data_IF_869968387234
#
_entry.id   IF_869968387234
#
_cell.length_a   1.000
_cell.length_b   1.000
_cell.length_c   1.000
_cell.angle_alpha   90.00
_cell.angle_beta   90.00
_cell.angle_gamma   90.00
#
_symmetry.space_group_name_H-M   'P 1'
#
loop_
_entity.id
_entity.type
_entity.pdbx_description
1 polymer ?
#
# COMPACT_ATOMS: atom_id res chain seq x y z
N UNK A 1 12.83 -7.85 -18.37
CA UNK A 1 11.41 -8.23 -18.38
C UNK A 1 10.74 -7.47 -17.21
N UNK A 2 9.83 -6.68 -17.15
CA UNK A 2 9.08 -5.61 -16.10
C UNK A 2 7.98 -6.75 -15.46
N UNK A 3 8.50 -7.61 -14.39
CA UNK A 3 7.18 -7.78 -13.76
C UNK A 3 6.22 -6.96 -13.94
N UNK A 4 4.94 -7.60 -13.98
CA UNK A 4 4.24 -6.46 -13.82
C UNK A 4 3.17 -6.86 -12.34
N UNK A 5 4.02 -5.79 -11.91
CA UNK A 5 3.23 -6.06 -10.23
C UNK A 5 1.54 -5.97 -10.46
N UNK A 6 0.86 -6.09 -10.46
CA UNK A 6 -0.65 -6.19 -10.24
C UNK A 6 -0.58 -5.64 -8.83
N UNK A 7 -0.14 -4.13 -8.40
CA UNK A 7 -0.63 -3.66 -7.11
C UNK A 7 -2.53 -3.58 -7.51
N UNK A 8 -3.49 -4.40 -7.28
CA UNK A 8 -4.92 -4.69 -7.19
C UNK A 8 -5.02 -3.83 -6.20
N UNK A 9 -4.56 -3.10 -5.26
CA UNK A 9 -4.46 -1.69 -4.94
C UNK A 9 -5.72 -0.45 -5.53
N UNK A 10 -6.04 -0.74 -6.67
CA UNK A 10 -6.94 0.30 -7.42
C UNK A 10 -8.58 0.11 -6.49
N UNK A 11 -8.58 1.06 -5.44
CA UNK A 11 -9.95 1.45 -4.90
C UNK A 11 -10.37 2.28 -5.98
N UNK A 12 -11.52 1.60 -6.76
CA UNK A 12 -12.57 1.86 -7.23
C UNK A 12 -13.32 2.34 -6.12
N UNK A 13 -14.50 3.96 -6.37
CA UNK A 13 -15.20 4.08 -4.68
C UNK A 13 -16.32 3.39 -4.57
N UNK A 14 -16.12 2.32 -4.98
CA UNK A 14 -16.99 0.93 -4.26
C UNK A 14 -16.31 0.34 -3.56
N UNK A 15 -14.87 0.21 -3.60
CA UNK A 15 -14.24 -1.24 -2.80
C UNK A 15 -14.79 -0.42 -1.25
N UNK A 16 -15.84 -1.38 -0.53
CA UNK A 16 -16.09 -1.96 0.71
C UNK A 16 -14.20 -1.93 1.20
N UNK A 17 -14.09 -1.17 2.59
CA UNK A 17 -12.56 -1.89 3.00
C UNK A 17 -13.19 -3.30 3.44
N UNK A 18 -12.34 -4.15 2.39
CA UNK A 18 -12.96 -5.53 2.29
C UNK A 18 -11.96 -6.04 3.42
N UNK A 19 -12.45 -6.78 4.92
CA UNK A 19 -11.72 -7.73 5.68
C UNK A 19 -11.51 -8.98 4.54
N UNK A 20 -10.51 -9.30 5.11
CA UNK A 20 -9.70 -10.80 3.98
C UNK A 20 -10.30 -11.35 3.62
N UNK A 21 -11.91 -11.78 3.58
CA UNK A 21 -13.12 -12.51 3.02
C UNK A 21 -13.17 -12.72 1.63
N UNK A 22 -12.46 -11.54 1.16
CA UNK A 22 -13.28 -10.97 -0.13
C UNK A 22 -12.34 -11.82 -1.12
N UNK A 23 -10.95 -11.85 -1.61
CA UNK A 23 -9.75 -12.31 -2.76
C UNK A 23 -9.69 -13.45 -3.21
N UNK A 24 -10.42 -14.86 -1.92
CA UNK A 24 -10.17 -16.41 -2.09
C UNK A 24 -10.34 -16.72 -3.53
N UNK A 25 -11.68 -16.09 -3.89
CA UNK A 25 -12.14 -16.63 -4.98
C UNK A 25 -11.70 -16.39 -6.36
N UNK A 26 -10.95 -15.37 -6.45
CA UNK A 26 -9.95 -14.45 -7.37
C UNK A 26 -9.09 -15.01 -7.22
N UNK A 27 -8.23 -15.09 -5.77
CA UNK A 27 -6.59 -16.56 -5.87
C UNK A 27 -7.03 -17.74 -6.67
N UNK A 28 -8.01 -18.40 -6.14
CA UNK A 28 -8.42 -19.67 -6.83
C UNK A 28 -8.90 -19.85 -7.83
N UNK A 29 -9.36 -18.74 -8.84
CA UNK A 29 -8.97 -18.79 -10.50
C UNK A 29 -7.90 -18.15 -10.96
N UNK A 30 -7.11 -17.40 -10.07
CA UNK A 30 -5.94 -17.16 -10.82
C UNK A 30 -4.75 -18.47 -10.71
N UNK A 31 -5.16 -18.88 -9.87
CA UNK A 31 -4.28 -20.69 -9.17
C UNK A 31 -5.00 -21.45 -10.49
N UNK A 32 -5.37 -21.51 -10.80
CA UNK A 32 -6.38 -22.53 -11.78
C UNK A 32 -6.03 -22.34 -12.88
N UNK A 33 -6.04 -21.01 -13.51
CA UNK A 33 -4.89 -20.28 -14.82
C UNK A 33 -3.49 -20.89 -14.56
N UNK A 34 -2.89 -20.29 -13.94
CA UNK A 34 -1.78 -20.79 -13.56
C UNK A 34 -0.87 -22.07 -13.72
N UNK A 35 -1.95 -23.11 -13.26
CA UNK A 35 -1.86 -24.45 -12.93
C UNK A 35 -1.79 -24.94 -14.95
N UNK A 36 -2.63 -24.19 -15.42
CA UNK A 36 -2.78 -24.66 -17.00
C UNK A 36 -1.76 -24.26 -17.65
N UNK A 37 -0.94 -22.90 -17.00
CA UNK A 37 0.28 -22.86 -17.81
C UNK A 37 1.27 -23.93 -17.49
N UNK A 38 0.95 -24.24 -16.21
CA UNK A 38 2.41 -25.08 -15.61
C UNK A 38 2.25 -26.20 -16.37
N UNK A 39 1.24 -27.33 -16.59
CA UNK A 39 1.20 -27.90 -17.08
C UNK A 39 1.91 -28.08 -18.56
N UNK A 40 0.87 -27.07 -19.14
CA UNK A 40 1.38 -26.68 -20.93
C UNK A 40 3.38 -26.88 -21.27
N UNK A 41 3.78 -25.58 -20.52
CA UNK A 41 4.93 -25.24 -20.45
C UNK A 41 5.85 -26.43 -19.64
N UNK A 42 5.60 -27.09 -18.61
CA UNK A 42 6.57 -28.09 -17.95
C UNK A 42 7.13 -27.16 -16.77
N UNK A 43 6.97 -25.96 -16.20
CA UNK A 43 7.22 -24.96 -15.39
C UNK A 43 6.13 -24.58 -14.14
N UNK A 44 7.18 -24.56 -13.17
CA UNK A 44 6.37 -23.94 -11.88
C UNK A 44 6.24 -22.33 -11.99
N UNK A 45 5.77 -21.99 -11.85
CA UNK A 45 5.18 -20.22 -11.74
C UNK A 45 4.54 -19.50 -10.29
N UNK A 46 5.67 -19.13 -9.52
CA UNK A 46 5.03 -18.63 -7.99
C UNK A 46 4.35 -17.69 -8.61
N UNK A 47 3.47 -17.88 -7.59
CA UNK A 47 2.11 -16.68 -7.33
C UNK A 47 2.18 -16.23 -6.02
N UNK A 48 2.70 -15.15 -5.43
CA UNK A 48 2.80 -13.92 -4.42
C UNK A 48 1.77 -13.23 -4.57
N UNK A 49 0.86 -13.54 -3.05
CA UNK A 49 -0.65 -12.25 -2.77
C UNK A 49 0.53 -11.01 -2.59
N UNK A 50 -0.23 -9.75 -2.64
CA UNK A 50 -0.03 -8.42 -1.98
C UNK A 50 -1.37 -7.81 -1.22
N UNK A 51 -1.54 -7.41 -0.48
CA UNK A 51 -2.50 -6.46 0.46
C UNK A 51 -3.81 -7.14 1.13
N UNK A 52 -3.38 -6.01 2.39
CA UNK A 52 -4.03 -6.52 3.39
C UNK A 52 -3.32 -7.61 4.27
N UNK A 53 -2.36 -8.72 3.78
CA UNK A 53 -1.39 -9.28 5.00
C UNK A 53 -0.56 -8.16 5.97
N UNK A 54 -1.48 -8.60 7.21
CA UNK A 54 -0.83 -8.22 8.34
C UNK A 54 0.09 -8.65 9.58
N UNK A 55 -0.81 -10.29 10.05
CA UNK A 55 0.02 -11.16 11.00
C UNK A 55 0.06 -12.51 10.01
N UNK A 56 0.71 -13.27 10.68
CA UNK A 56 1.29 -14.78 10.59
C UNK A 56 -0.18 -15.46 10.40
N UNK A 57 -0.93 -15.34 10.51
CA UNK A 57 -2.33 -15.99 10.73
C UNK A 57 -2.79 -15.64 9.17
N UNK A 58 -2.87 -14.41 8.48
CA UNK A 58 -2.77 -14.11 7.09
C UNK A 58 -2.08 -14.71 6.23
N UNK A 59 -0.85 -14.70 6.67
CA UNK A 59 0.48 -15.31 5.76
C UNK A 59 -0.19 -16.89 5.68
N UNK A 60 -0.23 -17.75 6.84
CA UNK A 60 -0.46 -19.10 6.52
C UNK A 60 -1.52 -19.47 6.24
N UNK A 61 -2.73 -18.16 5.84
CA UNK A 61 -4.41 -18.50 5.06
C UNK A 61 -3.60 -18.62 4.08
N UNK A 62 -3.34 -17.27 3.28
CA UNK A 62 -3.04 -17.56 2.06
C UNK A 62 -1.96 -18.35 1.51
N UNK A 63 -0.95 -18.92 2.21
CA UNK A 63 -0.49 -19.81 1.73
C UNK A 63 -0.87 -21.39 1.98
N UNK A 64 -2.29 -21.49 2.53
CA UNK A 64 -2.87 -22.46 2.58
C UNK A 64 -3.77 -23.05 1.27
N UNK A 65 -3.84 -21.40 0.51
CA UNK A 65 -4.81 -21.25 -0.79
C UNK A 65 -3.48 -22.14 -1.89
N UNK A 66 -2.75 -22.56 -1.82
CA UNK A 66 -1.66 -22.54 -2.74
C UNK A 66 -0.51 -21.25 -3.28
N UNK A 67 -0.95 -20.40 -2.47
CA UNK A 67 0.27 -19.32 -3.08
C UNK A 67 1.85 -19.38 -2.61
N UNK A 68 3.19 -19.12 -3.52
CA UNK A 68 4.17 -19.33 -2.76
C UNK A 68 4.54 -18.10 -1.91
N UNK A 69 4.10 -17.04 -1.87
CA UNK A 69 4.35 -16.00 -0.64
C UNK A 69 3.53 -15.30 -0.79
N UNK A 70 3.20 -14.04 0.19
CA UNK A 70 2.99 -13.16 0.10
C UNK A 70 3.59 -12.05 0.13
N UNK A 71 3.40 -10.69 -0.06
CA UNK A 71 4.49 -9.50 0.03
C UNK A 71 3.71 -8.63 1.01
N UNK A 72 4.22 -7.75 1.50
CA UNK A 72 3.86 -6.66 2.90
C UNK A 72 4.98 -5.37 2.67
N UNK A 73 4.12 -4.51 3.26
CA UNK A 73 4.54 -3.34 3.26
C UNK A 73 4.26 -1.90 4.48
N UNK A 74 3.23 -2.20 4.72
CA UNK A 74 3.17 -1.26 5.75
C UNK A 74 3.36 -1.58 7.38
N UNK A 75 3.52 -2.60 7.69
CA UNK A 75 4.52 -3.45 8.95
C UNK A 75 5.81 -2.93 9.01
N UNK A 76 6.21 -2.66 7.84
CA UNK A 76 7.82 -2.78 7.83
C UNK A 76 8.43 -1.13 7.77
N UNK A 77 6.77 -0.27 7.53
CA UNK A 77 7.49 1.41 7.83
C UNK A 77 7.62 1.60 9.57
N UNK A 78 6.75 0.76 9.95
CA UNK A 78 6.79 0.84 11.74
C UNK A 78 7.59 0.12 12.32
N UNK A 79 9.11 0.27 11.40
CA UNK A 79 10.18 -0.48 12.06
C UNK A 79 11.27 0.57 12.35
N UNK A 80 11.96 0.64 13.39
CA UNK A 80 12.87 1.31 13.91
C UNK A 80 14.44 1.45 12.58
N UNK A 81 14.20 0.46 11.59
CA UNK A 81 15.53 0.61 10.83
C UNK A 81 14.61 1.36 9.16
N UNK A 82 13.13 1.44 9.39
CA UNK A 82 12.81 2.80 8.18
C UNK A 82 13.59 3.77 8.72
N UNK A 83 14.38 4.39 7.25
CA UNK A 83 14.82 5.51 7.59
C UNK A 83 14.03 6.97 7.73
N UNK A 84 12.78 6.78 7.33
CA UNK A 84 11.65 7.64 7.11
C UNK A 84 11.75 8.73 8.55
N UNK A 85 11.65 9.68 8.49
CA UNK A 85 10.86 10.27 9.87
C UNK A 85 10.22 9.63 11.26
N UNK A 86 10.51 10.16 12.38
CA UNK A 86 9.95 9.51 13.05
C UNK A 86 8.37 9.93 13.10
N UNK A 87 7.82 10.97 13.19
CA UNK A 87 6.71 11.78 12.84
C UNK A 87 5.89 10.85 11.59
N UNK A 88 6.74 10.12 10.48
CA UNK A 88 5.86 9.89 9.76
C UNK A 88 5.49 8.45 10.03
N UNK A 89 6.33 7.48 10.63
CA UNK A 89 6.02 6.14 11.44
C UNK A 89 5.00 6.66 12.54
N UNK A 90 4.73 7.55 13.24
CA UNK A 90 4.08 7.51 14.51
C UNK A 90 2.58 7.82 13.59
N UNK A 91 2.67 8.35 12.22
CA UNK A 91 1.10 8.43 12.00
C UNK A 91 0.63 7.46 11.67
N UNK A 92 1.31 6.35 11.37
CA UNK A 92 0.64 4.69 11.18
C UNK A 92 0.15 4.03 12.99
N UNK A 93 0.94 4.51 13.75
CA UNK A 93 1.12 3.96 15.10
C UNK A 93 -0.60 4.22 15.76
N UNK A 94 -0.45 5.54 15.59
CA UNK A 94 -1.88 6.67 15.59
C UNK A 94 -3.18 6.38 14.77
N UNK A 95 -2.72 5.82 13.98
CA UNK A 95 -3.63 5.42 12.99
C UNK A 95 -5.18 4.72 13.52
N UNK A 96 -6.38 5.26 13.17
CA UNK A 96 -7.65 4.18 13.38
C UNK A 96 -8.08 3.99 12.03
N UNK A 97 -9.40 3.00 12.43
CA UNK A 97 -10.03 2.35 11.42
C UNK A 97 -10.50 3.52 10.25
N UNK A 98 -11.04 4.53 10.96
CA UNK A 98 -11.33 5.78 10.04
C UNK A 98 -10.49 6.64 9.32
N UNK A 99 -9.29 6.69 10.10
CA UNK A 99 -8.79 7.16 9.14
C UNK A 99 -7.76 6.90 7.66
N UNK A 100 -7.96 5.76 7.52
CA UNK A 100 -7.57 4.97 6.09
C UNK A 100 -8.46 5.29 5.47
N UNK A 101 -8.14 6.22 4.33
CA UNK A 101 -8.83 6.76 3.20
C UNK A 101 -8.36 6.47 1.95
N UNK A 102 -9.29 6.94 0.69
CA UNK A 102 -8.62 6.40 -0.49
C UNK A 102 -8.76 8.25 -1.39
N UNK A 103 -7.57 8.52 -1.87
CA UNK A 103 -7.27 9.45 -2.51
C UNK A 103 -6.89 9.12 -3.75
N UNK A 104 -7.45 10.15 -4.77
CA UNK A 104 -7.10 10.66 -5.78
C UNK A 104 -5.66 11.02 -6.22
N UNK A 105 -4.99 10.45 -7.03
CA UNK A 105 -3.28 10.49 -7.22
C UNK A 105 -3.50 10.97 -8.45
N UNK A 106 -2.33 12.08 -8.67
CA UNK A 106 -1.98 12.94 -10.08
C UNK A 106 -1.70 11.77 -11.17
N UNK A 107 -1.65 10.61 -10.62
CA UNK A 107 -1.22 8.95 -11.76
C UNK A 107 -2.56 8.71 -12.08
N UNK A 108 -3.43 9.36 -11.93
CA UNK A 108 -5.15 8.79 -12.15
C UNK A 108 -5.15 7.18 -12.04
N UNK A 109 -4.50 7.07 -10.35
CA UNK A 109 -5.35 5.85 -9.62
C UNK A 109 -5.18 6.04 -8.44
N UNK A 110 -5.82 5.65 -7.94
CA UNK A 110 -6.34 6.15 -6.75
C UNK A 110 -5.64 5.15 -5.83
N UNK A 111 -5.53 5.68 -4.76
CA UNK A 111 -4.06 5.37 -3.52
C UNK A 111 -5.21 5.25 -1.91
N UNK A 112 -4.62 4.57 -1.53
CA UNK A 112 -4.80 4.73 0.22
C UNK A 112 -3.88 5.51 0.74
N UNK A 113 -4.50 5.99 1.66
CA UNK A 113 -3.85 7.02 2.65
C UNK A 113 -3.99 7.10 4.08
N UNK A 114 -3.31 7.64 4.75
CA UNK A 114 -3.95 8.55 6.07
C UNK A 114 -4.88 9.54 6.04
N UNK A 115 -5.85 9.54 6.51
CA UNK A 115 -6.43 10.76 6.83
C UNK A 115 -5.70 11.81 7.91
N UNK A 116 -5.23 13.00 7.06
CA UNK A 116 -4.68 14.05 7.69
C UNK A 116 -4.93 15.53 7.46
N UNK A 117 -4.02 16.24 7.54
CA UNK A 117 -4.76 18.28 7.21
C UNK A 117 -4.67 18.14 5.50
N UNK A 118 -3.60 17.54 5.29
CA UNK A 118 -3.44 18.03 3.50
C UNK A 118 -3.97 16.80 2.81
N UNK A 119 -4.74 15.49 3.31
CA UNK A 119 -5.48 14.98 2.64
C UNK A 119 -7.08 16.02 2.89
N UNK A 120 -7.10 16.41 3.69
CA UNK A 120 -8.51 17.22 3.94
C UNK A 120 -8.67 18.27 3.13
N UNK A 121 -7.28 19.07 2.97
CA UNK A 121 -7.15 19.90 2.00
C UNK A 121 -7.34 19.75 0.36
N UNK A 122 -6.60 18.35 -0.30
CA UNK A 122 -6.39 18.42 -1.19
C UNK A 122 -7.90 17.84 -1.73
N UNK A 123 -8.89 17.51 -0.30
CA UNK A 123 -10.27 16.91 -1.27
C UNK A 123 -11.29 18.54 -1.17
N UNK A 124 -10.54 19.47 -0.71
CA UNK A 124 -11.60 20.63 -1.06
C UNK A 124 -11.20 21.78 -2.06
N UNK A 125 -9.78 21.76 -2.52
CA UNK A 125 -8.85 22.35 -3.30
C UNK A 125 -8.09 21.98 -4.01
N UNK A 126 -7.75 21.78 -5.25
CA UNK A 126 -6.53 21.96 -5.63
C UNK A 126 -5.30 22.36 -4.75
N UNK A 127 -3.92 21.86 -4.81
CA UNK A 127 -2.71 22.25 -4.30
C UNK A 127 -1.51 23.36 -5.37
N UNK A 128 -1.67 24.33 -5.37
CA UNK A 128 -0.42 25.28 -6.23
C UNK A 128 0.63 24.76 -6.46
N UNK A 129 1.24 23.76 -7.30
CA UNK A 129 2.76 23.73 -8.08
C UNK A 129 3.34 24.37 -8.20
N UNK A 130 4.01 25.12 -7.37
CA UNK A 130 5.37 25.81 -7.76
C UNK A 130 6.65 25.54 -8.02
N UNK A 131 6.82 24.62 -7.88
CA UNK A 131 7.75 23.48 -8.51
C UNK A 131 7.70 22.44 -8.95
N UNK A 132 7.74 21.85 -10.46
CA UNK A 132 7.56 21.02 -11.00
C UNK A 132 8.63 20.04 -10.88
N UNK A 133 8.91 19.18 -11.00
CA UNK A 133 10.04 17.88 -10.79
C UNK A 133 9.96 16.91 -12.13
N UNK A 134 9.53 17.38 -12.65
CA UNK A 134 9.31 16.70 -14.19
C UNK A 134 9.04 15.26 -14.52
N UNK A 135 8.44 14.44 -12.70
CA UNK A 135 8.56 13.30 -12.54
C UNK A 135 7.54 12.15 -13.62
N UNK A 136 6.33 13.15 -14.11
CA UNK A 136 5.88 12.10 -14.84
C UNK A 136 5.48 12.71 -16.15
N UNK A 137 5.03 12.34 -17.28
CA UNK A 137 5.30 12.22 -18.77
C UNK A 137 3.80 13.28 -18.89
N UNK A 138 2.81 12.45 -18.07
CA UNK A 138 1.39 12.67 -18.23
C UNK A 138 1.25 14.24 -17.14
N UNK A 139 1.77 14.35 -16.09
CA UNK A 139 1.30 15.25 -15.51
C UNK A 139 1.45 16.71 -15.87
N UNK A 140 0.35 17.86 -15.70
CA UNK A 140 0.33 19.10 -16.19
C UNK A 140 0.47 19.56 -14.57
N UNK A 141 1.71 20.45 -14.26
CA UNK A 141 1.63 21.55 -12.99
C UNK A 141 0.23 22.25 -13.02
N UNK A 142 -0.36 22.88 -14.03
CA UNK A 142 -1.17 23.52 -13.83
C UNK A 142 -2.97 23.03 -13.41
N UNK A 143 -3.05 21.59 -13.52
CA UNK A 143 -4.58 21.21 -13.82
C UNK A 143 -4.04 19.58 -12.90
N UNK A 144 -2.92 19.31 -12.48
CA UNK A 144 -3.05 18.68 -11.47
C UNK A 144 -4.11 18.54 -9.80
N UNK A 145 -4.00 18.37 -9.23
CA UNK A 145 -4.38 18.26 -7.54
C UNK A 145 -3.64 18.74 -7.17
N UNK A 146 -2.43 17.82 -6.81
CA UNK A 146 -1.42 18.50 -6.28
C UNK A 146 0.20 17.84 -6.44
N UNK A 147 1.45 17.93 -6.21
CA UNK A 147 2.60 17.46 -6.53
C UNK A 147 3.18 16.21 -5.93
N UNK A 148 2.28 15.21 -6.34
CA UNK A 148 2.96 13.61 -5.74
C UNK A 148 4.39 13.72 -5.06
N UNK A 149 5.17 13.87 -6.00
CA UNK A 149 6.69 14.07 -5.73
C UNK A 149 6.89 14.76 -4.22
N UNK A 150 6.99 16.30 -4.11
CA UNK A 150 6.56 16.93 -3.31
C UNK A 150 5.92 16.18 -2.11
N UNK A 151 4.81 15.70 -2.03
CA UNK A 151 3.86 15.28 -0.66
C UNK A 151 4.38 14.20 -0.58
N UNK A 152 5.37 12.56 -1.17
CA UNK A 152 5.88 11.74 -0.67
C UNK A 152 7.67 12.41 -0.09
N UNK A 153 8.39 13.57 -0.48
CA UNK A 153 9.28 14.20 0.12
C UNK A 153 8.56 14.57 1.69
N UNK A 154 8.17 15.38 1.34
CA UNK A 154 7.54 15.99 3.10
C UNK A 154 7.33 14.72 3.97
N UNK A 155 6.65 13.35 3.40
CA UNK A 155 6.36 12.73 4.18
C UNK A 155 7.68 11.90 4.89
N UNK A 156 8.59 11.24 3.61
CA UNK A 156 9.91 10.87 4.43
C UNK A 156 10.29 11.75 5.68
N UNK A 157 10.23 13.14 5.37
CA UNK A 157 10.98 14.07 6.37
C UNK A 157 10.08 14.59 7.03
N UNK A 158 8.79 14.11 7.34
CA UNK A 158 8.29 13.98 8.53
C UNK A 158 6.92 15.14 8.49
N UNK A 159 7.38 16.07 7.47
CA UNK A 159 6.22 17.06 7.44
C UNK A 159 4.94 16.81 7.10
N UNK A 160 4.40 15.82 7.95
CA UNK A 160 2.83 15.08 8.10
C UNK A 160 1.90 15.99 7.67
N UNK A 161 2.17 17.03 7.77
CA UNK A 161 0.65 17.57 7.62
C UNK A 161 0.28 18.52 6.57
N UNK A 162 1.82 18.55 5.67
CA UNK A 162 1.95 18.92 4.19
C UNK A 162 1.41 17.87 3.68
N UNK A 163 2.10 16.34 3.66
CA UNK A 163 2.38 15.36 3.01
C UNK A 163 1.40 14.11 3.06
N UNK A 164 1.87 12.96 1.85
CA UNK A 164 1.10 12.62 1.53
C UNK A 164 1.23 11.14 1.74
N UNK A 165 0.53 10.23 3.44
CA UNK A 165 1.26 9.05 3.67
C UNK A 165 0.33 8.12 3.40
N UNK A 166 0.56 7.63 2.55
CA UNK A 166 0.00 6.05 1.90
C UNK A 166 0.38 4.86 2.47
N UNK A 167 -0.52 4.12 3.03
CA UNK A 167 -1.06 2.91 3.96
C UNK A 167 -1.86 1.77 3.05
N UNK A 168 -1.58 0.52 3.56
CA UNK A 168 -2.48 -0.64 3.43
C UNK A 168 -3.44 -0.04 4.41
N UNK A 169 -5.17 -1.60 3.93
CA UNK A 169 -5.97 -1.46 4.72
C UNK A 169 -5.99 -1.72 6.06
N UNK A 170 -4.86 -2.33 6.41
CA UNK A 170 -4.66 -2.90 7.92
C UNK A 170 -3.62 -1.96 8.88
N UNK A 171 -3.38 -0.79 8.15
CA UNK A 171 -2.66 0.12 9.06
C UNK A 171 -2.81 0.67 10.05
N UNK A 172 -4.24 0.51 10.50
CA UNK A 172 -4.97 0.93 11.98
C UNK A 172 -4.18 -0.48 12.93
N UNK A 173 -3.94 -1.34 12.33
CA UNK A 173 -4.04 -2.58 13.38
C UNK A 173 -2.04 -1.88 13.66
N UNK A 174 -1.21 -1.77 13.42
CA UNK A 174 0.17 -0.83 13.82
C UNK A 174 0.30 -0.24 15.13
N UNK A 175 0.33 -0.75 16.38
CA UNK A 175 0.23 -0.52 17.55
C UNK A 175 1.49 0.67 17.90
N UNK A 176 2.68 -0.39 17.81
CA UNK A 176 4.19 0.02 18.26
C UNK A 176 5.56 0.12 16.82
N UNK A 177 6.20 1.06 16.89
CA UNK A 177 7.74 0.64 16.45
C UNK A 177 8.15 -0.39 16.75
N UNK A 178 8.68 -1.25 15.85
CA UNK A 178 9.57 -2.38 16.08
C UNK A 178 10.47 -2.48 15.82
N UNK A 179 11.79 -3.65 15.70
CA UNK A 179 12.14 -3.78 15.27
C UNK A 179 12.11 -5.02 14.11
N UNK A 180 12.84 -4.78 12.77
CA UNK A 180 12.35 -5.57 11.68
C UNK A 180 12.59 -7.09 12.24
N UNK A 181 13.93 -7.15 13.01
CA UNK A 181 13.88 -9.06 13.77
C UNK A 181 13.07 -9.17 14.12
N UNK A 182 12.16 -8.32 14.75
CA UNK A 182 11.51 -8.74 15.92
C UNK A 182 10.26 -9.04 15.55
N UNK A 183 9.73 -8.24 14.39
CA UNK A 183 8.57 -8.32 13.37
C UNK A 183 8.68 -9.49 12.76
N UNK A 184 10.22 -9.48 11.90
CA UNK A 184 10.34 -10.85 11.28
C UNK A 184 10.16 -12.16 12.22
N UNK A 185 10.75 -11.91 13.28
CA UNK A 185 10.61 -13.47 14.64
C UNK A 185 8.63 -13.37 14.79
N UNK A 186 8.03 -12.83 14.67
CA UNK A 186 6.43 -12.65 14.61
C UNK A 186 5.99 -13.29 13.64
N UNK A 187 6.41 -12.60 12.47
CA UNK A 187 5.59 -13.37 11.26
C UNK A 187 6.25 -14.59 10.89
N UNK A 188 6.84 -14.82 10.94
CA UNK A 188 7.86 -16.24 11.08
C UNK A 188 6.93 -17.45 11.74
N UNK A 189 6.86 -18.57 11.27
CA UNK A 189 5.94 -19.46 11.35
C UNK A 189 7.03 -20.40 12.28
#
# INVERSE_FOLDING_TARGET
>A
RRQRQMCKETAREEVKLHENDGYEKEILEILAVVHEFEEKYNKKIPVVFGGGVFDKEDIRHYLSLGLSGVQMATRFVATKECDAADEFKQMYVKAKKEDVTIVQSPVHMPGRALLNPFVKRIRKQRENVRNCFHCLKTCDPRTTPYCITMALIRAVKGDVDNALVFCGANAYKIKDIVSVHDLMCELST
#
